data_IF_370596940070
#
_entry.id   IF_370596940070
#
_cell.length_a   1.000
_cell.length_b   1.000
_cell.length_c   1.000
_cell.angle_alpha   90.00
_cell.angle_beta   90.00
_cell.angle_gamma   90.00
#
_symmetry.space_group_name_H-M   'P 1'
#
loop_
_entity.id
_entity.type
_entity.pdbx_description
1 polymer ?
#
# COMPACT_ATOMS: atom_id res chain seq x y z
N UNK A 1 6.30 11.12 0.77
CA UNK A 1 7.11 10.63 2.08
C UNK A 1 7.61 8.84 2.21
N UNK A 2 8.58 8.48 2.63
CA UNK A 2 8.41 7.67 3.52
C UNK A 2 9.59 7.63 4.55
N UNK A 3 8.59 6.71 5.64
CA UNK A 3 9.77 6.60 7.14
C UNK A 3 10.41 5.36 6.98
N UNK A 4 11.60 5.37 7.49
CA UNK A 4 12.39 4.27 7.56
C UNK A 4 11.58 2.98 7.98
N UNK A 5 11.94 2.19 7.74
CA UNK A 5 11.00 0.75 7.76
C UNK A 5 11.60 -0.22 7.42
N UNK A 6 11.84 -1.28 8.57
CA UNK A 6 12.89 -2.58 7.63
C UNK A 6 11.79 -3.70 8.41
N UNK A 7 11.87 -5.09 8.69
CA UNK A 7 11.18 -6.20 8.77
C UNK A 7 12.85 -7.35 9.22
N UNK A 8 13.29 -7.68 9.86
CA UNK A 8 14.17 -9.08 10.25
C UNK A 8 13.01 -9.94 10.73
N UNK A 9 13.87 -11.66 10.73
CA UNK A 9 13.04 -12.73 11.84
C UNK A 9 14.08 -13.09 12.42
N UNK A 10 14.20 -13.31 13.28
CA UNK A 10 14.63 -14.14 14.52
C UNK A 10 14.17 -15.08 14.99
N UNK A 11 15.48 -16.04 15.47
CA UNK A 11 14.68 -17.17 16.24
C UNK A 11 15.71 -17.37 17.51
N UNK A 12 14.79 -17.55 18.36
CA UNK A 12 15.57 -17.30 19.99
C UNK A 12 15.17 -18.68 20.81
N UNK A 13 16.25 -19.14 21.56
CA UNK A 13 16.47 -20.09 22.36
C UNK A 13 14.76 -20.13 23.57
N UNK A 14 14.64 -18.84 24.43
CA UNK A 14 13.79 -18.60 25.04
C UNK A 14 12.17 -19.03 24.39
N UNK A 15 12.02 -18.98 22.99
CA UNK A 15 10.74 -19.08 22.09
C UNK A 15 10.52 -20.53 22.30
N UNK A 16 11.41 -21.94 22.20
CA UNK A 16 11.61 -23.18 22.18
C UNK A 16 10.63 -23.64 22.98
N UNK A 17 10.07 -23.54 24.23
CA UNK A 17 9.34 -24.31 25.21
C UNK A 17 7.53 -23.89 24.71
N UNK A 18 7.25 -22.85 23.90
CA UNK A 18 6.06 -22.87 22.89
C UNK A 18 5.99 -23.61 22.21
N UNK A 19 7.16 -23.67 21.22
CA UNK A 19 7.29 -23.90 20.11
C UNK A 19 6.57 -26.04 20.37
N UNK A 20 7.47 -26.42 21.55
CA UNK A 20 7.79 -27.55 21.83
C UNK A 20 6.33 -27.89 22.58
N UNK A 21 5.50 -27.11 23.24
CA UNK A 21 3.60 -27.37 23.93
C UNK A 21 2.91 -27.69 22.74
N UNK A 22 3.45 -26.30 21.60
CA UNK A 22 2.18 -26.60 20.45
C UNK A 22 2.24 -27.22 19.43
N UNK A 23 3.30 -27.17 19.08
CA UNK A 23 4.17 -28.46 18.34
C UNK A 23 3.86 -27.31 16.93
N UNK A 24 4.19 -26.47 17.07
CA UNK A 24 3.88 -25.25 15.88
C UNK A 24 4.81 -24.33 15.75
N UNK A 25 5.79 -24.43 14.69
CA UNK A 25 7.32 -23.58 14.37
C UNK A 25 7.41 -22.43 14.31
N UNK A 26 6.08 -22.07 14.03
CA UNK A 26 5.50 -20.55 13.32
C UNK A 26 6.09 -20.01 15.23
N UNK A 27 6.07 -20.43 16.34
CA UNK A 27 6.66 -19.90 17.78
C UNK A 27 8.17 -19.89 17.59
N UNK A 28 9.01 -20.53 17.32
CA UNK A 28 10.60 -20.26 17.25
C UNK A 28 10.82 -19.21 16.42
N UNK A 29 10.51 -18.47 15.70
CA UNK A 29 10.34 -17.59 14.85
C UNK A 29 9.49 -16.13 14.63
N UNK A 30 10.00 -15.29 15.34
CA UNK A 30 9.88 -14.38 15.91
C UNK A 30 9.85 -13.18 14.15
N UNK A 31 8.94 -12.28 14.46
CA UNK A 31 8.82 -11.08 13.53
C UNK A 31 9.23 -9.36 14.21
N UNK A 32 10.27 -9.29 13.28
CA UNK A 32 11.15 -8.00 14.33
C UNK A 32 10.92 -7.21 13.30
N UNK A 33 10.07 -5.80 13.95
CA UNK A 33 9.73 -4.51 13.26
C UNK A 33 10.86 -3.58 13.59
N UNK A 34 11.69 -2.70 12.35
CA UNK A 34 12.84 -2.14 12.75
C UNK A 34 12.41 -0.70 11.87
N UNK A 35 13.10 0.26 12.94
CA UNK A 35 12.87 1.90 12.38
C UNK A 35 11.11 1.89 12.99
N UNK A 36 10.60 2.64 11.76
CA UNK A 36 9.49 3.21 12.37
C UNK A 36 7.80 2.82 12.04
N UNK A 37 6.92 3.39 12.73
CA UNK A 37 5.57 2.90 12.33
C UNK A 37 5.22 3.43 11.30
N UNK A 38 3.93 3.82 11.09
CA UNK A 38 2.81 4.23 9.76
C UNK A 38 2.84 5.64 10.23
N UNK A 39 2.95 6.14 11.57
CA UNK A 39 3.17 7.57 11.86
C UNK A 39 4.37 7.76 12.10
N UNK A 40 5.48 7.29 11.76
CA UNK A 40 6.50 7.89 11.94
C UNK A 40 7.50 7.42 12.80
N UNK A 41 6.76 7.18 14.29
CA UNK A 41 7.38 7.03 15.53
C UNK A 41 8.43 6.45 15.40
N UNK A 42 9.73 5.86 16.07
CA UNK A 42 10.60 5.15 15.22
C UNK A 42 11.79 5.39 14.36
N UNK A 43 11.14 6.78 13.86
CA UNK A 43 12.32 7.45 12.25
C UNK A 43 13.35 7.81 13.15
N UNK A 44 14.44 7.81 12.90
CA UNK A 44 15.95 8.28 12.98
C UNK A 44 16.08 9.97 12.80
N UNK A 45 16.00 10.69 14.07
CA UNK A 45 15.48 12.43 14.13
C UNK A 45 16.52 12.72 13.33
N UNK A 46 17.42 12.81 13.05
CA UNK A 46 18.61 12.89 11.67
C UNK A 46 19.02 12.71 10.78
N UNK A 47 17.29 12.17 9.87
CA UNK A 47 16.88 11.13 8.86
C UNK A 47 16.67 11.79 7.89
N UNK A 48 16.80 12.11 6.94
CA UNK A 48 15.35 12.96 6.41
C UNK A 48 14.32 12.00 5.64
N UNK A 49 13.13 12.07 5.65
CA UNK A 49 12.25 11.11 4.78
C UNK A 49 12.90 10.45 3.68
N UNK A 50 12.61 9.59 3.20
CA UNK A 50 12.84 9.00 1.96
C UNK A 50 11.79 8.63 0.59
N UNK A 51 11.96 8.98 -0.26
CA UNK A 51 11.65 9.39 -1.56
C UNK A 51 11.47 8.34 -2.68
N UNK A 52 12.80 7.24 -2.66
CA UNK A 52 12.88 6.28 -3.84
C UNK A 52 13.04 7.27 -4.76
N UNK A 53 13.46 8.29 -5.10
CA UNK A 53 14.11 8.76 -6.67
C UNK A 53 15.03 8.39 -7.03
N UNK A 54 15.88 8.31 -6.25
CA UNK A 54 16.97 7.48 -6.74
C UNK A 54 17.76 6.23 -6.24
N UNK A 55 19.29 5.57 -6.96
CA UNK A 55 19.78 4.17 -6.37
C UNK A 55 20.33 4.50 -4.52
N UNK A 56 20.99 5.46 -4.74
CA UNK A 56 21.43 6.00 -3.73
C UNK A 56 20.40 6.13 -2.47
N UNK A 57 18.57 6.62 -2.66
CA UNK A 57 17.85 6.94 -1.83
C UNK A 57 17.52 4.93 -1.39
N UNK A 58 17.37 4.37 -2.14
CA UNK A 58 17.46 3.00 -1.80
C UNK A 58 18.38 2.22 -1.61
N UNK A 59 19.81 2.73 -1.81
CA UNK A 59 20.90 1.96 -0.90
C UNK A 59 20.70 2.69 -0.02
N UNK A 60 20.76 3.81 0.60
CA UNK A 60 20.83 4.14 1.95
C UNK A 60 19.53 3.64 2.54
N UNK A 61 18.17 3.49 2.20
CA UNK A 61 17.06 3.19 3.27
C UNK A 61 18.17 1.11 3.86
N UNK A 62 18.24 0.70 3.06
CA UNK A 62 18.83 -0.66 2.85
C UNK A 62 20.20 -0.90 4.00
N UNK A 63 20.74 0.43 3.89
CA UNK A 63 22.21 0.11 5.10
C UNK A 63 21.81 0.52 6.48
N UNK A 64 20.80 1.57 6.42
CA UNK A 64 20.56 2.02 7.62
C UNK A 64 19.23 1.28 8.19
N UNK A 65 18.56 0.56 7.45
CA UNK A 65 17.46 -0.47 8.10
C UNK A 65 18.20 -1.80 8.35
N UNK A 66 19.81 -1.84 7.78
CA UNK A 66 20.48 -2.94 8.39
C UNK A 66 21.24 -2.71 9.85
N UNK A 67 21.66 -1.67 9.34
CA UNK A 67 22.52 -0.86 10.99
C UNK A 67 21.17 -1.19 12.54
N UNK A 68 20.23 -0.62 11.95
CA UNK A 68 19.10 -0.66 13.06
C UNK A 68 18.84 -2.34 13.52
N UNK A 69 18.93 -2.79 12.64
CA UNK A 69 18.91 -4.23 13.10
C UNK A 69 19.87 -5.32 13.60
N UNK A 70 21.06 -4.60 13.35
CA UNK A 70 21.96 -4.99 13.92
C UNK A 70 22.20 -4.22 15.33
N UNK A 71 21.91 -3.69 16.07
CA UNK A 71 21.73 -2.83 17.12
C UNK A 71 20.52 -3.95 17.90
N UNK A 72 19.64 -3.73 17.46
CA UNK A 72 18.84 -5.25 18.12
C UNK A 72 19.46 -6.73 18.33
N UNK A 73 20.68 -6.51 18.42
CA UNK A 73 20.91 -7.84 18.24
C UNK A 73 22.41 -8.23 19.26
N UNK A 74 22.20 -7.37 20.32
CA UNK A 74 23.40 -7.32 21.43
C UNK A 74 23.57 -8.19 22.15
N UNK A 75 22.51 -8.87 22.15
CA UNK A 75 22.15 -10.44 23.74
C UNK A 75 23.67 -11.49 23.37
N UNK A 76 23.58 -12.22 24.02
CA UNK A 76 23.93 -13.77 24.18
C UNK A 76 24.05 -14.10 22.33
N UNK A 77 24.85 -14.32 21.68
CA UNK A 77 24.99 -14.56 20.62
C UNK A 77 24.72 -16.26 20.39
N UNK A 78 24.71 -17.24 21.22
CA UNK A 78 24.35 -18.23 21.53
C UNK A 78 23.01 -18.96 21.88
N UNK A 79 22.60 -17.44 22.39
CA UNK A 79 20.50 -17.41 23.05
C UNK A 79 19.76 -17.29 21.19
N UNK A 80 20.29 -17.18 20.53
CA UNK A 80 19.40 -16.72 18.91
C UNK A 80 20.31 -17.05 17.80
N UNK A 81 19.24 -16.70 16.53
CA UNK A 81 19.61 -16.77 15.09
C UNK A 81 18.83 -15.88 14.28
N UNK A 82 19.78 -14.96 13.40
CA UNK A 82 19.18 -14.29 12.90
C UNK A 82 19.06 -15.18 11.42
N UNK A 83 17.27 -15.03 11.14
CA UNK A 83 17.07 -16.08 9.61
C UNK A 83 16.65 -14.98 8.83
N UNK A 84 16.24 -13.85 8.91
CA UNK A 84 16.04 -13.01 8.05
C UNK A 84 16.80 -11.64 7.91
N UNK A 85 17.63 -10.86 7.76
CA UNK A 85 17.60 -9.32 7.50
C UNK A 85 16.91 -8.65 6.70
N UNK A 86 16.54 -7.83 6.90
CA UNK A 86 15.84 -6.42 6.07
C UNK A 86 16.30 -6.69 4.79
N UNK A 87 15.56 -7.20 3.71
CA UNK A 87 16.01 -7.54 2.49
C UNK A 87 15.64 -7.15 1.05
N UNK A 88 14.64 -5.68 1.58
CA UNK A 88 13.95 -4.91 0.53
C UNK A 88 13.43 -3.51 1.37
N UNK A 89 13.69 -2.55 0.54
CA UNK A 89 13.29 -0.97 0.98
C UNK A 89 12.02 -1.04 1.54
N UNK A 90 11.25 -0.65 2.09
CA UNK A 90 9.65 -0.52 2.28
C UNK A 90 8.79 0.85 2.13
N UNK A 91 9.28 1.05 0.82
CA UNK A 91 8.61 2.19 0.16
C UNK A 91 7.30 2.00 -0.01
N UNK A 92 6.20 2.92 0.58
CA UNK A 92 4.78 2.92 0.37
C UNK A 92 4.22 3.73 -0.30
N UNK A 93 4.95 5.28 -0.77
CA UNK A 93 4.31 6.25 -1.14
C UNK A 93 5.59 6.50 -2.01
N UNK A 94 5.66 6.45 -3.29
CA UNK A 94 6.52 6.35 -4.68
C UNK A 94 6.48 7.46 -5.43
N UNK A 95 5.23 7.17 -6.83
CA UNK A 95 4.57 7.99 -6.91
C UNK A 95 3.13 7.90 -7.65
N UNK A 96 2.57 8.62 -7.83
CA UNK A 96 1.01 8.93 -8.32
C UNK A 96 0.95 9.73 -9.30
N UNK A 97 -0.15 9.14 -10.52
CA UNK A 97 -0.48 10.09 -11.19
C UNK A 97 -1.29 10.98 -10.78
N UNK A 98 -0.75 12.29 -11.36
CA UNK A 98 -1.77 13.32 -11.66
C UNK A 98 -3.13 13.26 -12.14
N UNK A 99 -4.05 12.84 -11.58
CA UNK A 99 -5.52 12.30 -12.24
C UNK A 99 -6.08 13.88 -12.28
N UNK A 100 -7.68 13.77 -12.96
CA UNK A 100 -8.39 13.97 -13.18
C UNK A 100 -9.06 14.82 -11.70
N UNK A 101 -8.88 13.35 -10.57
CA UNK A 101 -9.21 13.81 -9.27
C UNK A 101 -8.53 13.22 -8.28
N UNK A 102 -7.99 13.84 -7.43
CA UNK A 102 -7.36 13.73 -6.24
C UNK A 102 -7.55 13.51 -5.01
N UNK A 103 -7.97 12.49 -4.75
CA UNK A 103 -8.57 11.98 -3.63
C UNK A 103 -7.45 11.92 -2.29
N UNK A 104 -8.66 12.87 -1.85
CA UNK A 104 -7.56 13.80 -0.52
C UNK A 104 -7.77 12.56 0.97
N UNK A 105 -8.88 11.77 0.99
CA UNK A 105 -8.86 11.21 1.90
C UNK A 105 -10.64 12.07 3.47
N UNK A 106 -10.69 13.43 2.79
CA UNK A 106 -11.86 14.11 3.04
C UNK A 106 -12.83 13.42 3.18
N UNK A 107 -13.23 12.81 1.91
CA UNK A 107 -14.55 12.28 1.18
C UNK A 107 -15.22 11.61 1.81
N UNK A 108 -15.03 11.23 3.56
CA UNK A 108 -15.81 10.37 3.99
C UNK A 108 -17.41 10.14 3.91
N UNK A 109 -17.90 9.26 3.66
CA UNK A 109 -19.56 9.07 2.89
C UNK A 109 -19.94 9.95 1.89
N UNK A 110 -19.19 10.25 1.14
CA UNK A 110 -18.86 11.24 -0.34
C UNK A 110 -19.59 9.85 -1.16
N UNK A 111 -20.55 10.30 -1.79
CA UNK A 111 -21.17 9.44 -3.06
C UNK A 111 -20.53 10.71 -4.23
N UNK A 112 -19.59 9.30 -5.24
CA UNK A 112 -19.68 9.86 -6.64
C UNK A 112 -20.39 9.25 -7.56
N UNK A 113 -21.20 9.98 -8.30
CA UNK A 113 -21.87 9.97 -9.46
C UNK A 113 -20.91 8.85 -10.16
N UNK A 114 -19.80 9.04 -10.51
CA UNK A 114 -18.79 8.36 -11.25
C UNK A 114 -17.69 7.62 -10.10
N UNK A 115 -18.23 6.65 -8.82
CA UNK A 115 -17.48 6.18 -8.39
C UNK A 115 -17.50 4.95 -8.86
N UNK A 116 -16.28 4.02 -8.97
CA UNK A 116 -16.03 2.97 -9.35
C UNK A 116 -16.21 1.54 -8.22
N UNK A 117 -16.18 1.93 -7.12
CA UNK A 117 -16.68 1.15 -5.80
C UNK A 117 -16.37 1.70 -4.55
N UNK A 118 -16.64 1.11 -3.53
CA UNK A 118 -16.44 1.46 -2.39
C UNK A 118 -15.06 0.88 -1.69
N UNK A 119 -14.54 1.92 -0.74
CA UNK A 119 -13.39 1.29 0.11
C UNK A 119 -13.98 2.04 1.72
N UNK A 120 -12.87 1.54 2.46
CA UNK A 120 -12.90 1.65 3.58
C UNK A 120 -11.53 2.11 4.04
N UNK A 121 -11.26 2.69 5.16
CA UNK A 121 -10.01 2.78 5.82
C UNK A 121 -9.48 1.53 7.05
N UNK A 122 -8.63 1.20 6.60
CA UNK A 122 -7.96 0.21 7.49
C UNK A 122 -7.55 0.29 9.07
N UNK A 123 -7.46 1.47 9.34
CA UNK A 123 -6.87 1.86 10.46
C UNK A 123 -8.37 2.12 11.36
N UNK A 124 -9.15 2.54 10.85
CA UNK A 124 -11.01 2.89 11.53
C UNK A 124 -11.63 2.35 11.32
N UNK A 125 -12.69 1.21 12.01
CA UNK A 125 -13.82 1.03 11.71
C UNK A 125 -14.76 1.72 11.21
N UNK A 126 -15.36 1.62 10.35
CA UNK A 126 -16.37 2.47 10.47
C UNK A 126 -16.76 3.73 9.37
N UNK A 127 -15.15 3.80 8.66
CA UNK A 127 -15.47 4.72 7.63
C UNK A 127 -15.44 4.29 6.32
N UNK A 128 -16.33 4.86 5.51
CA UNK A 128 -16.98 4.42 4.26
C UNK A 128 -16.52 5.68 3.52
N UNK A 129 -16.04 5.41 1.85
CA UNK A 129 -15.33 5.82 1.13
C UNK A 129 -15.48 5.09 -0.24
N UNK A 130 -15.93 6.49 -1.52
CA UNK A 130 -15.71 5.74 -2.73
C UNK A 130 -15.45 6.32 -3.89
N UNK A 131 -14.19 5.32 -4.23
CA UNK A 131 -13.37 5.88 -5.52
C UNK A 131 -13.85 5.92 -6.76
N UNK A 132 -13.46 7.74 -7.07
CA UNK A 132 -14.40 8.22 -8.18
C UNK A 132 -13.41 7.85 -9.70
N UNK A 133 -13.85 7.39 -10.55
CA UNK A 133 -13.22 6.94 -11.44
C UNK A 133 -12.69 8.02 -12.46
N UNK A 134 -12.49 9.22 -12.41
CA UNK A 134 -11.37 10.41 -12.70
C UNK A 134 -10.19 10.46 -11.66
N UNK A 135 -10.04 9.76 -10.82
CA UNK A 135 -9.08 9.13 -9.74
C UNK A 135 -8.21 8.42 -10.47
N UNK A 136 -8.40 7.84 -11.64
CA UNK A 136 -7.93 6.95 -12.21
C UNK A 136 -7.02 7.29 -14.04
N UNK A 137 -7.46 8.43 -14.14
CA UNK A 137 -6.90 8.88 -15.61
C UNK A 137 -6.77 10.44 -15.43
N UNK A 138 -5.89 10.79 -16.61
CA UNK A 138 -6.05 12.04 -16.98
C UNK A 138 -6.28 12.31 -18.69
N UNK A 139 -7.23 13.56 -18.47
CA UNK A 139 -7.95 13.35 -19.66
C UNK A 139 -7.82 13.49 -20.93
N UNK A 140 -6.19 14.29 -20.88
CA UNK A 140 -4.73 14.20 -22.05
C UNK A 140 -4.98 13.02 -22.41
N UNK A 141 -4.32 11.98 -21.99
CA UNK A 141 -3.76 10.69 -22.37
C UNK A 141 -5.14 9.89 -22.43
N UNK A 142 -5.53 9.56 -23.07
CA UNK A 142 -6.66 8.97 -23.75
C UNK A 142 -7.14 8.12 -23.55
N UNK A 143 -5.99 6.67 -23.43
CA UNK A 143 -6.15 5.42 -23.10
C UNK A 143 -5.38 5.23 -21.81
N UNK A 144 -4.81 6.10 -21.33
CA UNK A 144 -4.23 5.73 -19.99
C UNK A 144 -4.90 5.52 -18.76
N UNK A 145 -4.73 4.17 -17.80
CA UNK A 145 -5.62 4.31 -16.40
C UNK A 145 -4.02 4.12 -15.46
N UNK A 146 -4.47 4.30 -13.90
CA UNK A 146 -3.55 4.02 -13.23
C UNK A 146 -4.59 3.11 -12.59
N UNK A 147 -4.06 2.37 -11.56
CA UNK A 147 -4.54 1.22 -11.03
C UNK A 147 -4.03 1.04 -9.52
N UNK A 148 -4.33 0.68 -8.28
CA UNK A 148 -3.47 0.35 -7.31
C UNK A 148 -3.12 1.58 -6.58
N UNK A 149 -1.72 1.52 -6.02
CA UNK A 149 -1.28 2.67 -5.03
C UNK A 149 -0.76 3.81 -5.92
N UNK A 150 -1.07 3.45 -7.60
CA UNK A 150 -0.44 4.23 -8.10
C UNK A 150 -1.72 5.73 -8.52
N UNK A 151 -2.95 5.25 -8.58
CA UNK A 151 -4.17 6.60 -8.37
C UNK A 151 -3.68 8.00 -8.35
N UNK A 152 -4.22 8.69 -8.45
CA UNK A 152 -4.76 10.23 -7.94
C UNK A 152 -5.08 9.98 -6.42
N UNK A 153 -4.16 10.21 -5.68
CA UNK A 153 -4.66 10.36 -4.17
C UNK A 153 -3.68 10.92 -3.58
N UNK A 154 -3.64 11.82 -2.45
CA UNK A 154 -2.81 12.61 -1.86
C UNK A 154 -3.08 12.02 -0.25
N UNK A 155 -1.81 13.19 0.45
CA UNK A 155 -2.22 13.02 2.07
C UNK A 155 -2.80 11.39 2.56
N UNK A 156 -3.98 11.67 3.69
CA UNK A 156 -4.57 10.67 4.40
C UNK A 156 -5.24 9.54 2.89
N UNK A 157 -5.61 10.27 1.79
CA UNK A 157 -6.15 9.60 1.20
C UNK A 157 -5.15 8.36 0.08
N UNK A 158 -3.99 8.55 -0.06
CA UNK A 158 -2.99 8.00 -0.20
C UNK A 158 -2.51 6.61 0.26
N UNK A 159 -2.91 7.12 2.14
CA UNK A 159 -2.93 5.58 2.69
C UNK A 159 -3.99 4.70 3.01
N UNK A 160 -5.35 5.35 2.82
CA UNK A 160 -6.33 4.96 2.24
C UNK A 160 -6.45 4.53 1.09
N UNK A 161 -5.72 4.36 -0.03
CA UNK A 161 -5.94 3.80 -1.23
C UNK A 161 -4.66 2.92 -1.14
N UNK A 162 -3.69 2.82 -0.89
CA UNK A 162 -2.47 1.94 -1.30
C UNK A 162 -2.66 0.72 -0.74
N UNK A 163 -3.68 0.22 -0.62
CA UNK A 163 -4.21 -0.75 0.60
C UNK A 163 -4.29 -2.35 -0.47
N UNK A 164 -4.35 -3.16 0.15
CA UNK A 164 -4.99 -4.02 -1.60
C UNK A 164 -6.39 -4.29 -1.69
N UNK A 165 -7.29 -3.63 -0.44
CA UNK A 165 -8.51 -3.78 -0.81
C UNK A 165 -8.85 -2.64 -2.27
N UNK A 166 -8.37 -1.73 -1.94
CA UNK A 166 -8.36 -0.54 -2.76
C UNK A 166 -7.66 -1.44 -4.07
N UNK A 167 -6.29 -1.70 -4.29
CA UNK A 167 -5.44 -2.01 -5.34
C UNK A 167 -6.25 -3.21 -6.22
N UNK A 168 -7.02 -4.02 -5.82
CA UNK A 168 -7.99 -5.02 -6.00
C UNK A 168 -8.83 -4.47 -7.06
N UNK A 169 -9.58 -3.62 -5.71
CA UNK A 169 -10.74 -2.67 -6.85
C UNK A 169 -10.62 -2.17 -7.57
N UNK A 170 -9.31 -1.08 -7.87
CA UNK A 170 -9.40 -0.06 -8.75
C UNK A 170 -8.32 -0.96 -9.78
N UNK A 171 -8.14 -2.11 -9.68
CA UNK A 171 -7.63 -2.79 -10.80
C UNK A 171 -8.28 -3.33 -11.49
N UNK A 172 -9.60 -4.51 -10.80
CA UNK A 172 -10.89 -4.28 -11.66
C UNK A 172 -10.98 -3.69 -12.25
N UNK A 173 -11.86 -2.32 -11.67
CA UNK A 173 -12.25 -1.19 -12.66
C UNK A 173 -11.51 -0.34 -14.03
N UNK A 174 -10.10 -0.71 -13.79
CA UNK A 174 -9.21 0.18 -14.99
C UNK A 174 -9.20 -0.91 -15.95
N UNK A 175 -8.79 -2.26 -15.19
CA UNK A 175 -8.89 -3.54 -16.43
C UNK A 175 -10.28 -3.46 -17.54
N UNK A 176 -11.70 -3.46 -16.85
CA UNK A 176 -12.85 -3.37 -17.23
C UNK A 176 -12.91 -1.92 -17.89
N UNK A 177 -12.47 -0.90 -17.55
CA UNK A 177 -12.55 0.20 -17.93
C UNK A 177 -11.98 -0.07 -19.51
N UNK A 178 -10.34 -0.28 -19.33
CA UNK A 178 -9.56 -0.40 -20.41
C UNK A 178 -10.07 -1.16 -21.64
N UNK A 179 -10.70 -2.58 -21.45
CA UNK A 179 -11.61 -3.38 -22.68
C UNK A 179 -12.57 -3.14 -22.92
N UNK A 180 -13.67 -1.64 -22.00
CA UNK A 180 -14.71 -1.01 -22.91
C UNK A 180 -13.94 0.12 -23.82
N UNK A 181 -12.87 0.89 -23.38
CA UNK A 181 -12.41 1.84 -24.30
C UNK A 181 -12.20 1.62 -25.84
N UNK A 182 -11.29 -0.07 -25.43
CA UNK A 182 -10.73 -0.82 -26.75
C UNK A 182 -11.84 -1.25 -27.63
N UNK A 183 -13.32 -1.77 -27.06
CA UNK A 183 -13.90 -2.09 -27.94
C UNK A 183 -15.18 -1.32 -28.56
N UNK A 184 -15.56 0.07 -27.69
CA UNK A 184 -16.54 1.26 -28.33
C UNK A 184 -15.84 2.21 -28.56
N UNK A 185 -13.85 1.78 -28.72
CA UNK A 185 -13.50 2.97 -29.34
C UNK A 185 -13.57 4.45 -28.91
N UNK A 186 -13.67 4.25 -27.50
CA UNK A 186 -13.85 5.76 -26.55
C UNK A 186 -12.35 5.68 -26.24
N UNK A 187 -12.61 6.63 -25.04
CA UNK A 187 -11.11 7.35 -24.40
C UNK A 187 -11.73 7.30 -22.70
N UNK A 188 -10.90 7.76 -22.36
CA UNK A 188 -10.79 7.27 -21.05
C UNK A 188 -12.03 8.58 -20.41
N UNK A 189 -12.03 9.63 -20.63
CA UNK A 189 -12.74 10.80 -20.30
C UNK A 189 -13.97 10.51 -21.18
N UNK A 190 -14.16 9.76 -22.19
CA UNK A 190 -15.82 9.75 -23.11
C UNK A 190 -16.46 8.11 -22.84
N UNK A 191 -15.81 7.68 -22.08
CA UNK A 191 -16.54 6.17 -21.51
C UNK A 191 -17.76 6.14 -20.02
N UNK A 192 -19.09 5.33 -21.11
CA UNK A 192 -19.89 5.60 -20.04
C UNK A 192 -19.45 4.92 -18.63
N UNK A 193 -19.42 5.75 -17.56
CA UNK A 193 -19.00 5.03 -16.36
C UNK A 193 -20.55 4.29 -15.76
N UNK A 194 -21.72 4.76 -16.00
CA UNK A 194 -22.87 3.92 -15.72
C UNK A 194 -22.65 3.06 -16.26
N UNK A 195 -22.05 2.32 -17.42
CA UNK A 195 -22.42 0.95 -17.83
C UNK A 195 -21.17 0.20 -17.27
N UNK A 196 -19.69 0.93 -16.66
CA UNK A 196 -18.92 0.73 -16.37
C UNK A 196 -19.31 0.07 -14.85
N UNK A 197 -20.02 0.60 -14.46
CA UNK A 197 -20.77 0.45 -13.08
C UNK A 197 -21.72 -0.59 -13.13
N UNK A 198 -22.43 -0.44 -13.75
CA UNK A 198 -23.33 -1.82 -14.07
C UNK A 198 -22.18 -3.14 -13.99
N UNK A 199 -21.21 -3.38 -15.21
CA UNK A 199 -20.76 -4.38 -15.60
C UNK A 199 -20.04 -4.74 -14.21
N UNK A 200 -18.97 -4.03 -13.50
CA UNK A 200 -18.75 -3.99 -11.70
C UNK A 200 -19.56 -4.52 -10.85
N UNK A 201 -20.93 -4.14 -10.53
CA UNK A 201 -22.10 -4.83 -10.01
C UNK A 201 -22.27 -5.96 -10.25
N UNK A 202 -22.35 -6.12 -11.56
CA UNK A 202 -22.65 -7.62 -11.68
C UNK A 202 -21.14 -9.00 -11.90
N UNK A 203 -20.01 -8.36 -11.32
CA UNK A 203 -19.38 -9.02 -10.99
C UNK A 203 -18.86 -8.96 -9.64
N UNK A 204 -19.81 -8.21 -9.03
CA UNK A 204 -19.75 -8.35 -7.39
C UNK A 204 -18.98 -7.14 -6.65
N UNK A 205 -18.87 -5.94 -7.33
CA UNK A 205 -18.25 -5.24 -6.97
C UNK A 205 -19.38 -4.24 -5.89
N UNK A 206 -19.02 -3.57 -4.70
CA UNK A 206 -20.01 -3.07 -3.47
C UNK A 206 -20.13 -1.60 -4.01
N UNK A 207 -21.41 -1.24 -4.36
CA UNK A 207 -21.52 0.44 -3.62
C UNK A 207 -22.30 0.94 -3.01
N UNK A 208 -21.95 0.54 -1.59
CA UNK A 208 -22.82 0.73 -0.40
C UNK A 208 -22.51 2.62 0.08
#
# INVERSE_FOLDING_TARGET
DNYLSGVSHEIKYENAPKFIETNNVKHMRQWKVIGSNLYGSGHPADMPLLHCESAEDVTRYMIETRKMALEHVDEDRFSRDIATLPGMPQFRKIRRIEAEYVFTGEELNVKFPDAIGSCNDFRKKGMHYQIPYRSLYKKEFKNMLAAGRIIGATSEGWEITRVIPVAALTGHAAGMAAAMIALEKKTVSTLSVRKLRKNLKEQGVLFI
#
